data_IF_362521590636
#
_entry.id   IF_362521590636
#
_cell.length_a   1.000
_cell.length_b   1.000
_cell.length_c   1.000
_cell.angle_alpha   90.00
_cell.angle_beta   90.00
_cell.angle_gamma   90.00
#
_symmetry.space_group_name_H-M   'P 1'
#
loop_
_entity.id
_entity.type
_entity.pdbx_description
1 polymer ?
#
# COMPACT_ATOMS: atom_id res chain seq x y z
N UNK A 1 -9.89 3.64 5.88
CA UNK A 1 -10.11 4.43 6.73
C UNK A 1 -10.08 5.87 6.20
N UNK A 2 -10.57 6.36 5.25
CA UNK A 2 -10.35 7.37 4.71
C UNK A 2 -12.01 8.10 5.36
N UNK A 3 -11.84 9.56 5.79
CA UNK A 3 -12.84 10.09 6.37
C UNK A 3 -14.41 9.89 5.49
N UNK A 4 -15.52 9.59 5.97
CA UNK A 4 -16.73 9.76 5.48
C UNK A 4 -16.99 8.67 4.08
N UNK A 5 -15.60 8.11 4.26
CA UNK A 5 -15.60 6.85 3.09
C UNK A 5 -16.21 5.34 3.54
N UNK A 6 -17.05 4.31 3.44
CA UNK A 6 -17.74 3.66 3.56
C UNK A 6 -17.83 2.43 2.81
N UNK A 7 -17.26 1.42 2.02
CA UNK A 7 -17.69 0.91 1.22
C UNK A 7 -18.39 -0.46 1.83
N UNK A 8 -19.39 -0.65 0.83
CA UNK A 8 -20.41 -2.22 0.95
C UNK A 8 -19.67 -3.49 0.96
N UNK A 9 -19.95 -4.53 1.30
CA UNK A 9 -19.21 -5.97 0.47
C UNK A 9 -19.07 -6.21 -0.43
N UNK A 10 -20.43 -6.03 -1.76
CA UNK A 10 -20.03 -6.09 -2.81
C UNK A 10 -19.23 -5.09 -3.51
N UNK A 11 -19.23 -3.91 -3.23
CA UNK A 11 -18.02 -2.84 -3.69
C UNK A 11 -16.89 -3.36 -3.57
N UNK A 12 -16.49 -3.88 -2.29
CA UNK A 12 -15.14 -4.21 -1.65
C UNK A 12 -15.09 -5.31 -2.64
N UNK A 13 -15.58 -6.53 -3.10
CA UNK A 13 -15.47 -7.65 -3.65
C UNK A 13 -14.98 -6.88 -5.16
N UNK A 14 -16.25 -5.86 -5.78
CA UNK A 14 -15.28 -4.82 -7.21
C UNK A 14 -14.38 -4.85 -7.18
N UNK A 15 -13.86 -4.20 -6.49
CA UNK A 15 -12.24 -3.41 -6.09
C UNK A 15 -11.67 -4.54 -6.70
N UNK A 16 -11.61 -5.70 -5.35
CA UNK A 16 -10.73 -6.78 -4.98
C UNK A 16 -10.78 -7.62 -6.34
N UNK A 17 -11.74 -7.66 -7.11
CA UNK A 17 -11.43 -8.73 -8.32
C UNK A 17 -10.91 -7.93 -9.47
N UNK A 18 -11.18 -6.47 -9.75
CA UNK A 18 -11.02 -5.86 -10.55
C UNK A 18 -8.75 -5.54 -10.13
N UNK A 19 -8.60 -5.18 -9.04
CA UNK A 19 -7.31 -5.31 -8.61
C UNK A 19 -6.61 -6.91 -8.99
N UNK A 20 -6.79 -7.64 -8.42
CA UNK A 20 -6.34 -9.09 -8.36
C UNK A 20 -6.88 -9.40 -9.83
N UNK A 21 -7.66 -9.03 -10.93
CA UNK A 21 -7.98 -10.02 -12.25
C UNK A 21 -7.34 -8.70 -13.15
N UNK A 22 -8.03 -7.91 -13.45
CA UNK A 22 -7.67 -6.72 -14.46
C UNK A 22 -6.53 -5.85 -14.08
N UNK A 23 -6.20 -5.77 -13.21
CA UNK A 23 -5.02 -4.90 -13.02
C UNK A 23 -3.39 -5.86 -12.65
N UNK A 24 -4.14 -6.99 -12.02
CA UNK A 24 -3.23 -8.13 -11.48
C UNK A 24 -1.79 -7.61 -10.97
N UNK A 25 -2.20 -7.13 -9.53
CA UNK A 25 -1.43 -6.75 -8.48
C UNK A 25 -1.00 -7.89 -7.57
N UNK A 26 0.29 -8.01 -7.28
CA UNK A 26 0.87 -8.80 -6.37
C UNK A 26 -0.50 -9.35 -5.18
N UNK A 27 -0.87 -8.70 -4.38
CA UNK A 27 -1.25 -8.37 -3.16
C UNK A 27 -2.14 -7.55 -3.03
N UNK A 28 -3.48 -8.07 -2.39
CA UNK A 28 -4.49 -7.01 -1.58
C UNK A 28 -4.78 -6.77 0.22
N UNK A 29 -5.07 -5.88 0.61
CA UNK A 29 -5.49 -5.91 2.24
C UNK A 29 -6.52 -5.41 2.16
N UNK A 30 -7.17 -6.27 2.25
CA UNK A 30 -8.60 -5.92 2.46
C UNK A 30 -9.53 -5.59 3.18
N UNK A 31 -9.31 -5.93 4.56
CA UNK A 31 -10.23 -5.40 5.70
C UNK A 31 -9.54 -5.35 7.03
N UNK A 32 -9.28 -4.55 7.89
CA UNK A 32 -9.05 -4.98 9.52
C UNK A 32 -10.04 -5.89 10.05
N UNK A 33 -8.91 -6.94 10.77
CA UNK A 33 -10.28 -7.98 11.55
C UNK A 33 -10.87 -7.02 12.69
N UNK A 34 -12.24 -7.80 12.94
CA UNK A 34 -12.85 -7.56 13.93
C UNK A 34 -13.56 -6.13 14.28
N UNK A 35 -13.52 -5.83 12.87
CA UNK A 35 -14.41 -4.50 12.51
C UNK A 35 -15.72 -4.19 12.68
N UNK A 36 -16.41 -5.35 12.04
CA UNK A 36 -17.85 -5.07 11.72
C UNK A 36 -17.94 -6.70 11.02
N UNK A 37 -19.59 -6.87 11.33
CA UNK A 37 -19.85 -8.01 10.49
C UNK A 37 -19.97 -7.97 9.12
N UNK A 38 -20.08 -6.60 8.61
CA UNK A 38 -20.25 -6.27 7.17
C UNK A 38 -19.01 -6.23 6.17
N UNK A 39 -17.84 -6.05 7.39
CA UNK A 39 -16.45 -6.21 7.08
C UNK A 39 -15.86 -8.00 7.20
N UNK A 40 -16.81 -8.49 7.81
CA UNK A 40 -16.69 -10.37 7.58
C UNK A 40 -16.87 -10.83 6.54
N UNK A 41 -18.52 -10.51 5.93
CA UNK A 41 -19.00 -10.89 4.94
C UNK A 41 -17.61 -10.32 3.55
N UNK A 42 -17.24 -8.58 3.59
CA UNK A 42 -16.54 -8.41 2.37
C UNK A 42 -15.73 -9.55 2.54
N UNK A 43 -15.00 -9.48 3.55
CA UNK A 43 -13.50 -10.94 3.65
C UNK A 43 -14.01 -11.82 3.12
N UNK A 44 -14.74 -12.66 3.54
CA UNK A 44 -15.77 -13.79 3.25
C UNK A 44 -16.18 -13.72 1.51
N UNK A 45 -16.57 -13.30 1.20
CA UNK A 45 -16.73 -12.68 -0.32
C UNK A 45 -15.39 -13.42 -0.89
N UNK A 46 -14.60 -11.70 -0.84
CA UNK A 46 -13.31 -12.08 -1.45
C UNK A 46 -12.34 -13.15 -1.34
N UNK A 47 -12.37 -13.67 -0.24
CA UNK A 47 -11.30 -14.64 0.17
C UNK A 47 -12.14 -16.27 -1.07
N UNK A 48 -13.35 -16.18 -1.03
CA UNK A 48 -14.18 -17.22 -2.10
C UNK A 48 -13.53 -16.66 -3.01
N UNK A 49 -13.99 -15.51 -3.87
CA UNK A 49 -13.23 -15.14 -5.72
C UNK A 49 -11.99 -15.73 -5.18
N UNK A 50 -11.32 -15.14 -4.49
CA UNK A 50 -9.97 -15.26 -4.82
C UNK A 50 -9.19 -16.35 -4.60
N UNK A 51 -9.77 -17.79 -3.92
CA UNK A 51 -9.69 -18.96 -4.44
C UNK A 51 -9.93 -19.56 -5.60
N UNK A 52 -11.33 -19.38 -6.12
CA UNK A 52 -11.58 -19.60 -7.39
C UNK A 52 -10.67 -19.20 -8.62
N UNK A 53 -10.05 -18.33 -8.72
CA UNK A 53 -8.86 -17.50 -9.56
C UNK A 53 -7.10 -18.25 -9.17
N UNK A 54 -7.27 -19.69 -7.50
CA UNK A 54 -5.71 -18.96 -7.70
C UNK A 54 -4.89 -18.08 -6.80
N UNK A 55 -5.86 -17.09 -6.45
CA UNK A 55 -5.01 -16.02 -5.91
C UNK A 55 -5.37 -15.87 -4.08
N UNK A 56 -5.75 -17.01 -3.34
CA UNK A 56 -6.33 -16.81 -2.06
C UNK A 56 -4.83 -16.15 -1.32
N UNK A 57 -3.86 -16.86 -1.34
CA UNK A 57 -2.27 -16.50 -0.78
C UNK A 57 -2.44 -14.80 -0.76
N UNK A 58 -2.49 -14.66 -1.88
CA UNK A 58 -3.08 -12.38 -2.19
C UNK A 58 -4.06 -12.27 -1.65
N UNK A 59 -4.82 -12.30 -0.93
CA UNK A 59 -5.25 -11.83 0.38
C UNK A 59 -4.94 -11.64 1.35
N UNK A 60 -5.02 -10.79 2.33
CA UNK A 60 -4.32 -10.26 3.51
C UNK A 60 -4.93 -9.32 4.04
N UNK A 61 -5.12 -9.59 5.45
CA UNK A 61 -6.17 -8.92 6.50
C UNK A 61 -5.44 -8.91 7.41
N UNK A 62 -5.75 -7.12 7.79
CA UNK A 62 -4.61 -6.81 9.03
C UNK A 62 -5.42 -7.14 10.38
N UNK A 63 -4.29 -7.54 11.17
CA UNK A 63 -5.02 -8.27 12.37
C UNK A 63 -4.35 -7.50 13.44
N UNK A 64 -4.68 -7.83 15.01
CA UNK A 64 -4.02 -7.34 15.76
C UNK A 64 -3.74 -8.49 16.76
N UNK A 65 -2.55 -8.18 17.70
CA UNK A 65 -1.98 -8.82 18.96
C UNK A 65 -3.29 -8.91 19.82
N UNK A 66 -4.22 -9.44 19.96
CA UNK A 66 -5.32 -9.48 20.42
C UNK A 66 -5.98 -10.60 21.18
N UNK A 67 -4.90 -11.57 21.84
CA UNK A 67 -5.33 -13.00 22.33
C UNK A 67 -5.82 -14.00 20.95
N UNK A 68 -5.17 -13.92 19.87
CA UNK A 68 -5.79 -14.80 18.61
C UNK A 68 -6.86 -14.36 18.29
N UNK A 69 -7.78 -13.56 18.47
CA UNK A 69 -9.49 -12.88 17.95
C UNK A 69 -9.23 -12.56 16.49
N UNK A 70 -8.02 -12.13 16.77
CA UNK A 70 -7.76 -11.88 14.64
C UNK A 70 -7.93 -13.25 14.05
N UNK A 71 -6.87 -13.66 14.23
CA UNK A 71 -6.82 -15.26 13.55
C UNK A 71 -7.91 -15.99 13.34
N UNK A 72 -8.63 -15.63 14.38
CA UNK A 72 -9.61 -16.61 14.71
C UNK A 72 -10.57 -16.26 13.75
N UNK A 73 -10.80 -14.91 13.51
CA UNK A 73 -12.07 -14.25 12.82
C UNK A 73 -11.72 -14.10 11.36
N UNK A 74 -10.12 -14.60 10.97
CA UNK A 74 -9.27 -14.33 9.61
C UNK A 74 -9.82 -16.08 8.98
N UNK A 75 -9.94 -16.96 9.95
CA UNK A 75 -9.80 -17.99 9.64
C UNK A 75 -11.38 -18.33 9.29
N UNK A 76 -12.52 -17.88 9.94
CA UNK A 76 -13.62 -18.36 9.58
C UNK A 76 -14.35 -17.24 8.17
N UNK A 77 -13.63 -16.45 7.70
CA UNK A 77 -13.76 -15.71 6.90
C UNK A 77 -13.37 -16.44 5.63
N UNK A 78 -12.31 -17.38 5.94
CA UNK A 78 -11.69 -18.30 4.61
C UNK A 78 -10.64 -17.91 4.39
N UNK A 79 -9.87 -16.57 5.19
CA UNK A 79 -8.29 -16.25 5.13
C UNK A 79 -7.50 -17.07 6.00
N UNK A 80 -6.32 -16.97 5.17
CA UNK A 80 -4.54 -17.65 6.01
C UNK A 80 -3.97 -16.77 5.65
N UNK A 81 -3.98 -15.47 5.19
CA UNK A 81 -2.61 -14.85 5.48
C UNK A 81 -3.06 -13.18 6.36
N UNK A 82 -1.85 -13.30 7.50
CA UNK A 82 -2.29 -12.39 8.12
C UNK A 82 -1.36 -11.10 8.23
N UNK A 83 -1.87 -9.78 8.29
CA UNK A 83 -1.29 -8.69 8.58
C UNK A 83 -0.90 -8.14 10.16
N UNK A 84 -0.17 -8.49 11.02
CA UNK A 84 0.17 -9.05 12.47
C UNK A 84 0.09 -7.25 12.60
N UNK A 85 -0.21 -6.38 13.34
CA UNK A 85 0.46 -5.52 13.69
C UNK A 85 0.63 -5.44 14.89
N UNK A 86 2.03 -4.66 14.68
CA UNK A 86 2.94 -4.95 15.69
C UNK A 86 3.52 -3.26 16.18
N UNK A 87 3.66 -2.70 17.39
CA UNK A 87 4.18 -1.53 17.18
C UNK A 87 6.00 -0.98 17.39
N UNK A 88 6.16 -0.33 16.37
CA UNK A 88 7.75 0.26 15.82
C UNK A 88 8.42 1.23 16.87
N UNK A 89 7.49 1.62 17.57
CA UNK A 89 8.13 2.89 18.18
C UNK A 89 8.31 2.75 19.63
N UNK A 90 9.13 2.80 20.57
CA UNK A 90 9.09 2.48 21.85
C UNK A 90 7.18 3.52 22.80
N UNK A 91 7.40 4.47 22.36
CA UNK A 91 6.52 5.44 22.52
C UNK A 91 4.67 4.68 22.59
N UNK A 92 5.07 4.13 21.26
CA UNK A 92 3.16 3.33 21.32
C UNK A 92 3.60 2.33 21.48
N UNK A 93 4.43 1.46 22.24
CA UNK A 93 4.47 0.39 23.39
C UNK A 93 4.28 0.40 24.26
N UNK A 94 4.90 1.77 24.75
CA UNK A 94 4.88 2.12 26.40
C UNK A 94 3.63 3.09 27.02
N UNK A 95 3.26 4.12 26.04
CA UNK A 95 1.95 4.84 25.97
C UNK A 95 0.86 4.38 25.38
N UNK A 96 0.68 3.90 24.21
CA UNK A 96 -0.48 3.67 23.71
C UNK A 96 -0.90 1.70 24.20
N UNK A 97 -0.18 0.50 24.18
CA UNK A 97 -0.19 -0.62 24.66
C UNK A 97 -0.04 -0.71 26.25
N UNK A 98 1.06 0.18 26.72
CA UNK A 98 1.28 0.57 28.16
C UNK A 98 1.73 -0.59 28.51
N UNK A 99 2.42 -1.50 27.63
CA UNK A 99 3.54 -2.69 27.92
C UNK A 99 5.11 -2.50 28.21
N UNK A 100 5.57 -3.18 28.30
CA UNK A 100 6.85 -3.21 28.37
C UNK A 100 7.29 -4.05 27.24
N UNK A 101 8.25 -3.47 26.52
CA UNK A 101 8.64 -4.07 25.06
C UNK A 101 9.53 -5.89 25.41
N UNK A 102 9.60 -6.37 26.61
CA UNK A 102 9.84 -7.44 26.46
C UNK A 102 8.24 -8.40 26.85
N UNK A 103 6.73 -7.54 27.36
CA UNK A 103 5.87 -8.34 27.51
C UNK A 103 4.93 -8.08 26.04
N UNK A 104 5.50 -6.46 25.08
CA UNK A 104 4.76 -6.90 23.97
C UNK A 104 5.56 -7.72 22.80
N UNK A 105 6.55 -8.00 22.93
CA UNK A 105 7.44 -9.05 22.06
C UNK A 105 6.86 -10.69 22.62
N UNK A 106 6.58 -10.94 24.05
CA UNK A 106 6.13 -12.39 23.96
C UNK A 106 4.51 -12.37 23.40
N UNK A 107 3.66 -11.32 23.65
CA UNK A 107 2.46 -11.22 23.18
C UNK A 107 2.46 -11.85 21.33
N UNK A 108 3.63 -10.99 20.91
CA UNK A 108 3.90 -10.61 19.24
C UNK A 108 3.77 -12.37 19.35
N UNK A 109 5.08 -13.08 19.63
CA UNK A 109 5.32 -14.20 19.89
C UNK A 109 4.23 -15.27 19.57
N UNK A 110 3.73 -15.00 21.34
CA UNK A 110 2.31 -16.14 21.07
C UNK A 110 0.95 -16.18 19.92
N UNK A 111 0.94 -14.74 19.47
CA UNK A 111 -0.04 -14.77 18.39
C UNK A 111 0.74 -15.55 17.43
N UNK A 112 2.01 -14.82 16.94
CA UNK A 112 2.24 -15.77 15.15
C UNK A 112 2.62 -16.86 15.83
N UNK A 113 2.65 -17.49 16.87
CA UNK A 113 3.00 -19.08 17.06
C UNK A 113 1.59 -19.97 16.82
N UNK A 114 0.32 -19.26 17.62
CA UNK A 114 -0.91 -19.40 16.96
C UNK A 114 -1.38 -19.51 16.07
N UNK A 115 -1.14 -18.48 14.89
CA UNK A 115 -1.25 -18.12 13.70
C UNK A 115 -0.78 -19.36 12.31
N UNK A 116 0.47 -19.44 12.97
CA UNK A 116 1.10 -20.76 12.47
C UNK A 116 0.79 -22.39 12.68
N UNK A 117 0.27 -22.46 14.36
CA UNK A 117 -0.53 -23.75 14.37
C UNK A 117 -2.08 -23.81 13.60
N UNK A 118 -2.19 -22.71 12.99
CA UNK A 118 -4.03 -22.68 12.34
C UNK A 118 -2.85 -22.82 10.75
N UNK A 119 -1.84 -22.78 10.25
CA UNK A 119 -1.28 -23.17 9.11
C UNK A 119 -1.25 -21.32 8.11
N UNK A 120 -1.44 -20.16 8.62
CA UNK A 120 -1.47 -19.13 8.14
C UNK A 120 0.01 -18.66 8.01
N UNK A 121 0.36 -17.73 6.55
CA UNK A 121 1.45 -17.06 6.94
C UNK A 121 1.18 -16.04 7.68
N UNK A 122 2.42 -15.27 7.71
CA UNK A 122 2.34 -14.35 9.08
C UNK A 122 2.87 -13.05 8.66
N UNK A 123 3.20 -11.79 8.03
CA UNK A 123 3.39 -10.48 7.78
C UNK A 123 3.39 -9.69 9.32
N UNK A 124 3.92 -9.12 9.53
CA UNK A 124 4.45 -8.12 10.11
C UNK A 124 4.92 -6.67 10.17
N UNK A 125 3.27 -5.61 10.91
CA UNK A 125 4.04 -4.13 10.74
C UNK A 125 4.23 -3.84 11.67
N UNK A 126 5.37 -2.96 11.82
CA UNK A 126 5.94 -2.14 12.85
C UNK A 126 5.58 -0.98 12.62
N UNK A 127 3.96 -0.83 13.44
CA UNK A 127 3.96 0.43 13.21
C UNK A 127 4.62 1.43 13.92
N UNK A 128 4.45 2.59 13.59
CA UNK A 128 5.41 4.01 13.67
C UNK A 128 7.08 3.48 13.66
N UNK A 129 7.12 2.90 12.45
CA UNK A 129 8.60 2.50 12.11
C UNK A 129 9.40 3.61 12.01
N UNK A 130 8.81 4.94 11.41
CA UNK A 130 9.68 6.04 11.00
C UNK A 130 10.11 6.46 12.31
N UNK A 131 9.43 6.81 13.36
CA UNK A 131 9.63 7.23 14.63
C UNK A 131 10.13 6.36 15.61
N UNK A 132 10.26 5.46 15.25
CA UNK A 132 11.12 4.12 15.83
C UNK A 132 12.37 4.37 15.55
N UNK A 133 12.56 4.40 14.35
CA UNK A 133 14.20 4.87 13.53
C UNK A 133 14.27 5.79 14.20
N UNK A 134 13.67 6.95 14.18
CA UNK A 134 14.37 8.41 14.67
C UNK A 134 14.55 8.91 16.01
N UNK A 135 13.52 8.32 16.55
CA UNK A 135 13.39 8.07 18.31
C UNK A 135 13.78 7.63 19.35
N UNK A 136 13.86 6.19 18.73
CA UNK A 136 13.78 4.74 19.69
C UNK A 136 14.33 3.44 18.80
N UNK A 137 15.40 3.95 18.20
CA UNK A 137 16.26 2.90 17.06
C UNK A 137 16.44 1.98 17.90
N UNK A 138 17.22 1.79 19.44
CA UNK A 138 17.19 0.96 20.38
C UNK A 138 15.99 0.09 20.36
N UNK A 139 15.35 0.17 20.92
CA UNK A 139 14.03 -0.30 20.71
C UNK A 139 13.59 -1.27 19.73
N UNK A 140 13.82 -0.49 18.87
CA UNK A 140 13.14 -1.03 17.48
C UNK A 140 13.75 -2.43 16.83
N UNK A 141 15.47 -2.61 17.33
CA UNK A 141 16.56 -3.46 16.67
C UNK A 141 16.81 -3.97 18.05
N UNK A 142 15.51 -4.03 19.44
CA UNK A 142 15.78 -5.36 19.97
C UNK A 142 14.62 -5.93 19.63
N UNK A 143 13.52 -5.41 19.53
CA UNK A 143 12.36 -5.93 19.08
C UNK A 143 12.83 -6.67 17.46
N UNK A 144 13.25 -6.36 16.54
CA UNK A 144 13.67 -6.73 15.18
C UNK A 144 14.60 -7.96 15.30
N UNK A 145 15.54 -7.91 16.43
CA UNK A 145 16.49 -9.23 16.82
C UNK A 145 16.05 -10.26 17.34
N UNK A 146 15.25 -10.35 17.87
CA UNK A 146 14.20 -11.31 17.80
C UNK A 146 13.29 -12.05 17.29
N UNK A 147 12.72 -10.66 16.23
CA UNK A 147 11.08 -10.96 15.73
C UNK A 147 11.65 -11.92 14.05
N UNK A 148 13.09 -11.44 13.72
CA UNK A 148 13.92 -12.35 12.57
C UNK A 148 13.81 -13.27 13.08
N UNK A 149 13.56 -14.16 13.72
CA UNK A 149 14.32 -15.50 13.98
C UNK A 149 13.02 -16.29 14.09
N UNK A 150 12.10 -15.25 13.56
CA UNK A 150 10.61 -16.08 13.46
C UNK A 150 10.23 -16.80 11.93
N UNK A 151 9.30 -17.59 11.67
CA UNK A 151 8.77 -17.22 10.22
C UNK A 151 7.66 -16.42 10.15
N UNK A 152 8.14 -14.85 10.19
CA UNK A 152 7.79 -13.96 9.16
C UNK A 152 8.01 -13.65 7.99
N UNK A 153 6.86 -13.86 7.29
CA UNK A 153 7.34 -13.90 5.52
C UNK A 153 7.59 -12.73 5.14
N UNK A 154 6.90 -11.24 5.62
CA UNK A 154 7.61 -9.77 5.24
C UNK A 154 7.01 -9.05 6.78
N UNK A 155 8.34 -7.88 6.82
CA UNK A 155 8.23 -6.88 7.48
C UNK A 155 7.61 -6.13 6.89
N UNK A 156 6.62 -4.97 7.74
CA UNK A 156 5.79 -4.01 6.84
C UNK A 156 6.97 -2.94 7.47
N UNK A 157 6.83 -1.84 6.80
CA UNK A 157 7.69 -0.56 7.55
C UNK A 157 7.04 1.02 7.07
N UNK A 158 5.94 0.88 7.99
CA UNK A 158 5.01 1.86 8.00
C UNK A 158 5.76 3.53 7.87
N UNK A 159 6.17 4.41 7.19
CA UNK A 159 5.62 6.02 7.45
C UNK A 159 4.33 6.41 8.30
N UNK A 160 3.99 6.35 9.76
CA UNK A 160 2.41 6.13 9.83
C UNK A 160 1.82 7.96 9.74
N UNK A 161 2.86 8.72 9.90
CA UNK A 161 2.59 10.21 10.36
C UNK A 161 3.05 10.64 9.23
N UNK A 162 3.33 10.19 7.93
CA UNK A 162 3.91 10.87 7.04
C UNK A 162 5.28 11.04 7.18
N UNK A 163 6.08 11.66 7.75
CA UNK A 163 7.62 12.43 8.74
C UNK A 163 8.59 12.26 8.15
N UNK A 164 9.26 11.31 6.98
CA UNK A 164 9.86 10.94 6.74
C UNK A 164 9.88 11.95 5.38
N UNK A 165 11.19 12.46 4.75
CA UNK A 165 11.84 12.83 3.59
C UNK A 165 12.62 11.68 3.14
N UNK A 166 12.91 12.01 1.96
CA UNK A 166 13.52 10.85 0.76
C UNK A 166 14.93 10.23 1.78
N UNK A 167 15.60 11.65 1.97
CA UNK A 167 17.19 11.00 2.20
C UNK A 167 16.79 10.66 3.40
N UNK A 168 16.11 10.57 4.67
CA UNK A 168 15.89 9.90 5.92
C UNK A 168 15.38 8.31 5.56
N UNK A 169 14.35 8.65 4.30
CA UNK A 169 13.91 7.17 3.77
C UNK A 169 15.06 6.35 3.23
N UNK A 170 15.78 6.78 2.79
CA UNK A 170 16.58 6.10 2.08
C UNK A 170 17.88 5.66 3.33
N UNK A 171 18.28 6.95 4.50
CA UNK A 171 18.68 6.23 5.53
C UNK A 171 18.39 4.93 6.28
N UNK A 172 17.18 5.51 6.46
CA UNK A 172 16.59 4.25 7.83
C UNK A 172 16.30 2.76 6.96
N UNK A 173 15.79 2.77 5.59
CA UNK A 173 15.55 1.49 4.85
C UNK A 173 17.10 1.30 4.70
N UNK A 174 17.98 1.90 4.02
CA UNK A 174 19.67 1.06 4.11
C UNK A 174 19.86 0.25 5.32
N UNK A 175 19.70 1.00 6.63
CA UNK A 175 19.84 0.45 8.15
C UNK A 175 19.36 -1.10 8.09
N UNK A 176 18.10 -1.09 7.92
CA UNK A 176 17.50 -2.01 8.10
C UNK A 176 17.77 -3.35 7.12
N UNK A 177 17.94 -2.83 5.86
CA UNK A 177 18.52 -3.86 4.37
C UNK A 177 19.45 -4.58 5.17
N UNK A 178 20.46 -3.64 5.66
CA UNK A 178 21.97 -3.97 5.75
C UNK A 178 22.13 -4.80 7.17
N UNK A 179 21.04 -4.76 7.71
CA UNK A 179 21.26 -5.27 9.45
C UNK A 179 20.66 -6.75 9.56
N UNK A 180 19.58 -6.77 8.43
CA UNK A 180 18.91 -7.98 7.84
C UNK A 180 18.35 -8.47 6.60
N UNK A 181 19.78 -8.86 6.25
CA UNK A 181 19.71 -9.07 4.67
C UNK A 181 19.15 -9.77 4.31
N UNK A 182 18.60 -10.91 5.05
CA UNK A 182 18.06 -12.08 4.82
C UNK A 182 16.72 -11.75 4.32
N UNK A 183 15.91 -10.81 5.21
CA UNK A 183 14.35 -9.95 5.51
C UNK A 183 13.76 -10.01 4.75
N UNK A 184 13.04 -9.76 4.27
CA UNK A 184 11.97 -9.18 3.30
C UNK A 184 11.17 -7.69 3.53
N UNK A 185 11.28 -6.45 3.57
CA UNK A 185 10.89 -5.45 3.77
C UNK A 185 9.77 -5.02 2.53
N UNK A 186 8.65 -4.54 3.17
CA UNK A 186 7.76 -3.65 2.32
C UNK A 186 7.69 -2.57 3.22
N UNK A 187 7.58 -1.56 1.76
CA UNK A 187 7.16 -0.16 2.68
C UNK A 187 5.76 0.37 2.60
N UNK A 188 5.31 1.04 3.80
CA UNK A 188 3.84 2.09 3.51
C UNK A 188 4.00 3.32 3.75
N UNK A 189 3.92 4.41 2.96
CA UNK A 189 3.95 5.95 3.38
C UNK A 189 2.48 6.21 3.40
N UNK A 190 2.57 7.05 4.15
CA UNK A 190 0.94 7.76 4.19
C UNK A 190 1.96 9.17 3.22
N UNK A 191 0.72 10.34 3.09
CA UNK A 191 1.24 11.63 2.50
C UNK A 191 0.59 12.78 2.92
N UNK A 192 1.07 13.12 4.31
CA UNK A 192 1.35 14.34 5.13
C UNK A 192 1.67 15.54 4.55
N UNK A 193 3.06 15.33 4.16
CA UNK A 193 4.06 16.44 3.65
C UNK A 193 3.61 16.15 1.61
N UNK A 194 3.27 15.59 1.00
CA UNK A 194 3.51 14.84 -0.32
C UNK A 194 4.38 14.57 -0.66
N UNK A 195 4.91 13.75 0.09
CA UNK A 195 6.07 13.08 0.22
C UNK A 195 5.92 11.57 -0.07
N UNK A 196 5.12 10.94 0.18
CA UNK A 196 4.67 9.38 -0.15
C UNK A 196 5.38 8.75 -1.28
N UNK A 197 4.91 9.26 -2.78
CA UNK A 197 5.31 8.70 -3.78
C UNK A 197 7.14 8.95 -3.77
N UNK A 198 7.60 9.83 -3.78
CA UNK A 198 9.14 9.96 -3.14
C UNK A 198 9.86 9.02 -2.77
N UNK A 199 9.23 9.26 -1.27
CA UNK A 199 8.98 8.26 -0.64
C UNK A 199 9.59 6.58 -0.35
N UNK A 200 8.32 6.02 -1.10
CA UNK A 200 8.15 4.78 -1.72
C UNK A 200 9.15 4.09 -3.04
N UNK A 201 9.73 5.27 -3.46
CA UNK A 201 10.51 5.40 -4.73
C UNK A 201 12.17 4.89 -3.52
N UNK A 202 12.06 5.85 -3.11
CA UNK A 202 13.37 5.84 -2.01
C UNK A 202 13.93 4.99 -0.93
N UNK A 203 12.46 4.74 -0.86
CA UNK A 203 12.58 3.10 -0.10
C UNK A 203 12.93 1.54 -1.28
N UNK A 204 12.50 1.43 -2.40
CA UNK A 204 12.91 0.65 -3.00
C UNK A 204 14.03 0.57 -3.62
N UNK A 205 14.95 1.81 -3.80
CA UNK A 205 16.00 2.18 -4.32
C UNK A 205 17.15 2.02 -2.61
N UNK A 206 16.50 1.62 -1.87
CA UNK A 206 17.35 1.36 -0.75
C UNK A 206 17.26 -0.06 -0.49
N UNK A 207 16.23 -1.02 -0.96
CA UNK A 207 16.12 -2.10 -0.53
C UNK A 207 15.03 -2.88 -0.73
N UNK A 208 13.76 -2.22 -0.27
CA UNK A 208 12.52 -2.53 -0.14
C UNK A 208 12.39 -3.49 -1.42
N UNK A 209 11.61 -4.45 -1.06
CA UNK A 209 10.92 -5.61 -2.16
C UNK A 209 9.23 -5.43 -2.60
N UNK A 210 8.66 -4.73 -1.71
CA UNK A 210 7.32 -4.44 -2.13
C UNK A 210 6.87 -3.17 -1.28
N UNK A 211 5.85 -2.21 -1.87
CA UNK A 211 5.66 -0.90 -1.65
C UNK A 211 3.40 -1.33 -1.14
N UNK A 212 3.40 -0.72 -0.22
CA UNK A 212 1.76 -0.60 -0.10
C UNK A 212 1.70 0.82 -0.76
N UNK A 213 0.43 0.45 -1.58
CA UNK A 213 -0.20 1.88 -2.49
C UNK A 213 -1.69 1.55 -2.51
N UNK A 214 -2.58 3.15 -2.56
CA UNK A 214 -4.10 2.59 -2.78
C UNK A 214 -4.27 3.12 -3.68
N UNK A 215 -5.51 3.06 -4.31
CA UNK A 215 -5.78 3.23 -5.37
C UNK A 215 -6.39 4.64 -5.23
N UNK A 216 -6.19 5.50 -6.15
CA UNK A 216 -6.24 7.33 -5.97
C UNK A 216 -6.30 8.17 -4.78
N UNK A 217 -4.82 7.32 -4.01
CA UNK A 217 -3.91 7.97 -2.65
C UNK A 217 -5.44 7.48 -1.61
N UNK A 218 -6.05 7.23 -1.72
CA UNK A 218 -7.11 6.69 0.01
C UNK A 218 -6.82 6.52 0.58
N UNK A 219 -6.83 7.11 2.00
CA UNK A 219 -6.05 7.08 3.30
C UNK A 219 -6.31 7.66 4.79
N UNK A 220 -6.11 7.33 5.53
CA UNK A 220 -5.88 8.01 6.55
C UNK A 220 -5.66 9.46 6.30
N UNK A 221 -6.26 10.85 6.88
CA UNK A 221 -5.62 12.15 6.79
C UNK A 221 -5.62 12.41 5.03
N UNK A 222 -4.21 12.92 4.69
CA UNK A 222 -3.68 13.40 3.73
C UNK A 222 -3.52 11.78 2.45
N UNK A 223 -3.76 10.75 2.68
CA UNK A 223 -4.10 9.56 2.22
C UNK A 223 -2.70 8.83 2.20
N UNK A 224 -2.31 8.13 1.01
CA UNK A 224 -0.97 6.58 0.20
C UNK A 224 -0.62 7.48 -0.30
N UNK A 225 0.44 7.05 -0.85
CA UNK A 225 1.17 6.73 -2.32
C UNK A 225 0.42 6.21 -3.37
N UNK A 226 0.18 7.22 -3.86
CA UNK A 226 -1.24 6.51 -4.95
C UNK A 226 -0.86 5.00 -6.34
N UNK A 227 -1.60 4.27 -6.76
CA UNK A 227 -1.01 3.20 -7.48
C UNK A 227 -0.44 3.50 -8.79
N UNK A 228 -1.23 4.37 -9.10
CA UNK A 228 -1.21 4.99 -10.25
C UNK A 228 0.51 6.08 -10.61
N UNK A 229 0.71 6.50 -10.06
CA UNK A 229 1.80 7.27 -9.59
C UNK A 229 2.85 6.83 -9.98
N UNK A 230 2.73 5.30 -8.44
CA UNK A 230 4.02 4.41 -7.79
C UNK A 230 4.13 3.68 -9.51
N UNK A 231 3.73 3.13 -9.86
CA UNK A 231 3.25 1.93 -11.44
C UNK A 231 3.97 2.74 -12.19
N UNK A 232 3.85 3.88 -12.70
CA UNK A 232 4.35 4.67 -13.86
C UNK A 232 5.90 5.17 -13.52
N UNK A 233 6.04 5.49 -12.25
CA UNK A 233 7.71 5.56 -12.32
C UNK A 233 8.26 4.82 -11.77
N UNK A 234 7.69 3.39 -11.47
CA UNK A 234 8.66 2.46 -11.36
C UNK A 234 9.32 1.83 -12.53
N UNK A 235 8.20 1.83 -13.15
CA UNK A 235 8.75 1.12 -15.03
C UNK A 235 9.56 2.18 -15.73
N UNK A 236 8.70 3.64 -15.84
CA UNK A 236 9.38 4.60 -16.46
C UNK A 236 10.84 4.82 -15.95
N UNK A 237 10.71 4.88 -14.98
CA UNK A 237 12.11 5.92 -14.44
C UNK A 237 13.42 4.57 -13.88
N UNK A 238 12.53 3.51 -13.12
CA UNK A 238 13.51 2.39 -12.92
C UNK A 238 13.53 1.06 -13.44
N UNK A 239 13.20 0.99 -14.44
CA UNK A 239 13.08 -0.53 -15.01
C UNK A 239 12.06 -1.36 -14.18
N UNK A 240 11.46 -1.08 -13.61
CA UNK A 240 11.03 -2.40 -12.88
C UNK A 240 10.21 -3.19 -13.44
N UNK A 241 10.14 -4.57 -13.20
CA UNK A 241 9.84 -5.51 -13.94
C UNK A 241 8.01 -5.64 -12.84
N UNK A 242 7.17 -4.77 -13.43
CA UNK A 242 6.09 -5.48 -12.59
C UNK A 242 5.02 -6.39 -13.76
N UNK A 243 4.20 -6.96 -12.94
CA UNK A 243 2.37 -7.40 -13.48
C UNK A 243 1.48 -6.77 -13.77
N UNK A 244 1.60 -5.66 -13.40
CA UNK A 244 0.42 -4.70 -13.34
C UNK A 244 -0.12 -4.08 -14.95
N UNK A 245 -0.66 -4.30 -15.27
CA UNK A 245 -1.67 -3.70 -16.73
C UNK A 245 -2.31 -2.70 -16.20
N UNK A 246 -1.24 -1.80 -16.90
CA UNK A 246 -1.38 0.50 -16.79
C UNK A 246 -3.23 -0.03 -17.63
N UNK A 247 -3.16 0.07 -18.78
CA UNK A 247 -3.96 0.29 -19.60
C UNK A 247 -5.74 -0.16 -18.77
N UNK A 248 -5.70 -0.61 -17.44
CA UNK A 248 -7.03 -0.66 -16.76
C UNK A 248 -7.21 0.09 -15.21
N UNK A 249 -5.49 1.16 -15.12
CA UNK A 249 -5.81 2.37 -13.97
C UNK A 249 -6.38 3.23 -13.83
N UNK A 250 -7.06 3.85 -15.23
CA UNK A 250 -8.17 4.66 -15.14
C UNK A 250 -9.51 3.94 -14.99
N UNK A 251 -9.91 2.94 -15.01
CA UNK A 251 -11.24 1.93 -14.72
C UNK A 251 -11.12 1.87 -13.22
N UNK A 252 -9.71 1.14 -12.96
CA UNK A 252 -10.15 1.31 -11.26
C UNK A 252 -10.17 2.12 -10.13
N UNK A 253 -9.21 3.53 -10.62
CA UNK A 253 -9.56 4.84 -10.28
C UNK A 253 -10.72 5.36 -10.42
N UNK A 254 -11.43 5.45 -11.79
CA UNK A 254 -13.23 5.86 -11.60
C UNK A 254 -14.35 4.98 -10.86
N UNK A 255 -13.83 3.44 -10.99
CA UNK A 255 -14.70 2.57 -9.70
C UNK A 255 -14.43 3.09 -8.72
N UNK A 256 -13.19 3.62 -8.23
CA UNK A 256 -13.00 3.78 -6.40
C UNK A 256 -13.80 5.29 -5.97
N UNK A 257 -13.83 5.85 -7.54
CA UNK A 257 -13.88 7.82 -7.19
C UNK A 257 -15.59 7.30 -7.04
N UNK A 258 -16.49 6.69 -7.67
CA UNK A 258 -17.55 6.78 -7.53
C UNK A 258 -18.19 5.92 -6.81
N UNK A 259 -17.54 4.87 -6.15
CA UNK A 259 -17.90 4.34 -4.78
C UNK A 259 -17.40 4.69 -3.57
N UNK A 260 -16.26 5.60 -3.55
CA UNK A 260 -15.97 6.58 -2.18
C UNK A 260 -16.59 7.83 -2.11
N UNK A 261 -17.30 8.34 -3.55
CA UNK A 261 -17.54 9.53 -3.45
C UNK A 261 -16.31 10.87 -3.32
N UNK A 262 -14.96 10.49 -3.45
CA UNK A 262 -14.14 10.90 -3.14
C UNK A 262 -13.70 11.81 -4.90
N UNK A 263 -13.75 12.85 -5.58
CA UNK A 263 -13.51 12.94 -6.64
C UNK A 263 -11.96 13.07 -6.65
N UNK A 264 -11.73 12.41 -8.16
CA UNK A 264 -10.04 12.38 -8.57
C UNK A 264 -10.03 14.14 -9.26
N UNK A 265 -9.18 14.68 -8.98
CA UNK A 265 -8.49 16.43 -9.69
C UNK A 265 -8.14 15.64 -10.77
N UNK A 266 -8.97 16.84 -11.59
CA UNK A 266 -8.19 16.73 -13.15
C UNK A 266 -6.99 17.06 -13.54
N UNK A 267 -5.91 17.10 -12.62
CA UNK A 267 -5.26 17.27 -12.38
C UNK A 267 -4.21 16.36 -11.92
N UNK A 268 -4.81 15.21 -11.21
CA UNK A 268 -4.04 14.14 -10.58
C UNK A 268 -2.88 13.18 -11.96
N UNK A 269 -2.38 13.08 -11.61
CA UNK A 269 -1.05 12.76 -12.53
C UNK A 269 -1.25 10.62 -13.01
N UNK A 270 -1.29 10.60 -14.13
CA UNK A 270 -2.39 8.96 -14.79
C UNK A 270 -3.38 9.05 -14.94
N UNK A 271 -4.31 9.10 -14.08
CA UNK A 271 -5.76 8.92 -13.90
C UNK A 271 -6.71 10.47 -14.00
N UNK A 272 -6.13 12.10 -13.66
CA UNK A 272 -6.46 12.51 -13.92
C UNK A 272 -7.39 13.60 -15.22
N UNK A 273 -8.11 14.30 -15.53
CA UNK A 273 -9.29 14.15 -16.74
C UNK A 273 -8.19 15.07 -17.85
N UNK A 274 -7.41 15.83 -17.10
CA UNK A 274 -6.16 17.26 -18.10
C UNK A 274 -4.61 16.38 -18.60
N UNK A 275 -4.72 14.86 -17.82
CA UNK A 275 -3.09 14.60 -18.22
C UNK A 275 -3.11 14.35 -19.58
N UNK A 276 -3.65 14.44 -20.57
CA UNK A 276 -2.90 14.26 -21.75
C UNK A 276 -3.94 14.94 -22.30
N UNK A 277 -4.37 16.50 -21.89
CA UNK A 277 -5.18 17.47 -22.70
C UNK A 277 -4.27 18.70 -23.06
N UNK A 278 -3.32 18.96 -24.02
CA UNK A 278 -2.84 20.18 -24.35
C UNK A 278 -3.95 21.47 -24.86
N UNK A 279 -3.41 22.30 -23.87
CA UNK A 279 -4.27 23.58 -24.32
C UNK A 279 -3.14 24.98 -24.73
N UNK A 280 -2.18 24.71 -25.02
CA UNK A 280 -1.41 25.90 -25.38
C UNK A 280 -1.26 25.70 -26.79
N UNK A 281 -1.25 26.60 -27.94
CA UNK A 281 -1.13 26.33 -29.25
C UNK A 281 0.15 25.80 -29.46
N UNK A 282 1.29 26.73 -28.82
CA UNK A 282 2.44 26.66 -29.01
C UNK A 282 3.24 24.82 -28.73
N UNK A 283 2.19 23.78 -27.59
CA UNK A 283 2.30 23.08 -27.45
C UNK A 283 1.59 22.01 -28.81
N UNK A 284 0.36 21.62 -29.02
CA UNK A 284 -0.17 21.43 -30.01
C UNK A 284 0.84 21.99 -31.65
N UNK A 285 1.22 22.73 -31.95
CA UNK A 285 2.25 23.14 -33.06
C UNK A 285 3.36 22.43 -32.95
N UNK A 286 3.99 22.27 -31.58
CA UNK A 286 4.70 21.15 -31.33
C UNK A 286 4.65 19.24 -31.61
N UNK A 287 3.99 19.52 -31.12
CA UNK A 287 3.33 17.70 -31.27
C UNK A 287 2.94 17.76 -32.59
N UNK A 288 2.24 18.42 -33.48
CA UNK A 288 2.18 18.13 -34.85
C UNK A 288 2.96 17.76 -35.77
N UNK A 289 4.58 18.63 -35.58
CA UNK A 289 5.95 18.98 -35.90
C UNK A 289 6.84 17.60 -35.56
N UNK A 290 6.89 17.09 -34.73
CA UNK A 290 7.66 16.06 -34.02
C UNK A 290 7.34 15.50 -32.68
N UNK A 291 6.21 15.74 -32.11
CA UNK A 291 6.04 15.43 -30.72
C UNK A 291 6.69 15.69 -30.04
N UNK A 292 6.81 17.06 -29.77
CA UNK A 292 7.89 18.12 -28.84
C UNK A 292 8.01 18.20 -27.86
N UNK A 293 6.66 17.67 -27.10
CA UNK A 293 5.83 18.35 -26.36
C UNK A 293 5.00 16.45 -25.25
N UNK A 294 5.51 15.53 -26.02
CA UNK A 294 5.47 14.26 -25.53
C UNK A 294 6.20 13.82 -24.78
N UNK A 295 6.05 12.65 -23.61
CA UNK A 295 6.85 12.30 -22.52
C UNK A 295 6.67 10.70 -22.77
N UNK A 296 7.28 10.11 -21.94
CA UNK A 296 7.07 8.60 -22.10
C UNK A 296 5.54 7.92 -21.21
N UNK A 297 4.89 8.73 -20.91
CA UNK A 297 3.23 8.99 -20.47
C UNK A 297 2.46 9.40 -21.31
N UNK A 298 2.16 8.03 -22.89
CA UNK A 298 1.76 7.96 -23.53
C UNK A 298 -0.08 7.44 -23.64
N UNK A 299 -0.82 8.10 -24.13
CA UNK A 299 -2.65 7.76 -23.59
C UNK A 299 -2.86 6.40 -23.93
N UNK A 300 -2.39 5.75 -24.98
CA UNK A 300 -2.95 4.52 -25.33
C UNK A 300 -2.30 3.56 -23.96
N UNK A 301 -1.01 3.53 -23.43
CA UNK A 301 -0.66 2.63 -22.39
C UNK A 301 -2.02 2.73 -21.33
N UNK A 302 -2.84 3.31 -21.34
CA UNK A 302 -3.76 3.60 -20.23
C UNK A 302 -5.03 3.59 -20.79
N UNK A 303 -5.41 3.22 -22.15
CA UNK A 303 -6.63 2.82 -22.63
C UNK A 303 -7.34 4.33 -23.28
N UNK A 304 -6.43 5.75 -23.11
CA UNK A 304 -6.87 6.79 -23.68
C UNK A 304 -6.16 7.35 -25.02
N UNK A 305 -6.14 8.86 -24.98
CA UNK A 305 -6.54 9.97 -26.37
C UNK A 305 -5.68 10.43 -25.62
N UNK A 306 -5.02 11.77 -26.58
CA UNK A 306 -4.53 12.33 -26.42
C UNK A 306 -5.67 13.73 -27.21
N UNK A 307 -5.76 14.45 -26.56
CA UNK A 307 -7.05 15.47 -26.67
C UNK A 307 -5.96 17.03 -26.83
N UNK A 308 -7.27 17.98 -27.66
CA UNK A 308 -6.30 19.38 -27.33
C UNK A 308 -7.49 20.05 -27.37
N UNK A 309 -7.09 20.96 -26.57
CA UNK A 309 -8.60 22.01 -26.15
C UNK A 309 -8.19 23.70 -26.37
N UNK A 310 -9.47 24.16 -26.82
CA UNK A 310 -9.28 25.56 -26.95
C UNK A 310 -8.89 26.06 -25.63
N UNK A 311 -7.97 26.95 -25.79
CA UNK A 311 -7.72 27.88 -24.42
C UNK A 311 -7.39 29.66 -24.49
N UNK A 312 -7.04 29.96 -23.73
CA UNK A 312 -6.73 31.17 -23.94
C UNK A 312 -6.40 32.26 -24.50
N UNK A 313 -4.64 30.97 -25.21
CA UNK A 313 -3.61 31.19 -25.85
C UNK A 313 -3.54 30.21 -27.20
N UNK A 314 -4.61 29.80 -27.69
CA UNK A 314 -4.73 29.18 -28.85
C UNK A 314 -5.30 29.32 -30.01
#
# INVERSE_FOLDING_TARGET
QTNGVSFLPHEKLMIARMLLHDINVDRIEVASARVSEGEKDAVARICRYAKTIGKLDSVEVLGFVDNNKSVDWIAECGGHVINLLAKGSYKHCTQQLKMSPEEHLAHIKQTIDYALSKGFTVNLYLEDWSSGMRDSRDYLFMMMDELVKLPIKRFLLPDTLGILNPLQCVEYMRQMVRRYPNSHFDFHAHNDYDLAVSNSLAAVLSGAKGLHVTVNGLGERCGNAPLASVQVILKDMFEAKTNIKEDRLNDISRLVEGYSGIAVAPNTPVVGDNVFTQVAGVHADGDNKDKLYCNDLVPERFGRHREYALGKNS
#
